data_IF_097425011933
#
_entry.id   IF_097425011933
#
_cell.length_a   1.000
_cell.length_b   1.000
_cell.length_c   1.000
_cell.angle_alpha   90.00
_cell.angle_beta   90.00
_cell.angle_gamma   90.00
#
_symmetry.space_group_name_H-M   'P 1'
#
loop_
_entity.id
_entity.type
_entity.pdbx_description
1 polymer ?
2 non-polymer ?
3 water ?
#
# COMPACT_ATOMS: atom_id res chain seq x y z
N UNK A 1 25.00 10.97 -4.80
CA UNK A 1 23.92 10.86 -5.81
C UNK A 1 22.70 11.69 -5.46
N UNK A 2 22.01 12.21 -6.48
CA UNK A 2 20.86 13.07 -6.25
C UNK A 2 19.55 12.33 -6.46
N UNK A 3 18.71 12.30 -5.42
CA UNK A 3 17.39 11.68 -5.50
C UNK A 3 16.46 12.76 -6.00
N UNK A 4 15.92 12.56 -7.19
CA UNK A 4 14.97 13.50 -7.76
C UNK A 4 13.56 13.13 -7.30
N UNK A 5 12.73 14.14 -7.10
CA UNK A 5 11.36 13.98 -6.60
C UNK A 5 10.48 14.82 -7.48
N UNK A 6 9.45 14.23 -8.08
CA UNK A 6 8.59 14.92 -9.04
C UNK A 6 7.08 14.73 -8.71
N UNK A 7 6.32 15.85 -8.67
CA UNK A 7 4.90 15.76 -8.30
C UNK A 7 4.02 15.38 -9.48
N UNK A 8 3.06 14.51 -9.23
CA UNK A 8 2.13 14.04 -10.24
C UNK A 8 0.71 14.36 -9.82
N UNK A 9 -0.12 14.77 -10.79
CA UNK A 9 -1.54 14.97 -10.55
C UNK A 9 -2.21 14.12 -11.58
N UNK A 10 -2.97 13.12 -11.14
CA UNK A 10 -3.66 12.21 -12.04
C UNK A 10 -5.13 12.02 -11.59
N UNK A 11 -5.97 11.40 -12.46
CA UNK A 11 -7.38 11.24 -12.14
C UNK A 11 -7.83 9.80 -12.29
N UNK A 12 -8.75 9.36 -11.42
CA UNK A 12 -9.34 8.04 -11.55
C UNK A 12 -10.55 8.14 -12.56
N UNK A 13 -11.16 7.00 -12.96
CA UNK A 13 -12.21 6.98 -13.99
C UNK A 13 -13.44 7.81 -13.64
N UNK A 14 -13.67 8.10 -12.36
CA UNK A 14 -14.75 8.98 -11.91
C UNK A 14 -14.37 10.48 -12.01
N UNK A 15 -13.14 10.78 -12.40
CA UNK A 15 -12.62 12.13 -12.46
C UNK A 15 -12.12 12.63 -11.13
N UNK A 16 -11.99 11.75 -10.11
CA UNK A 16 -11.48 12.16 -8.80
C UNK A 16 -9.98 12.39 -8.89
N UNK A 17 -9.53 13.55 -8.41
CA UNK A 17 -8.14 13.95 -8.43
C UNK A 17 -7.30 13.26 -7.39
N UNK A 18 -6.17 12.72 -7.85
CA UNK A 18 -5.19 12.03 -7.04
C UNK A 18 -3.84 12.76 -7.13
N UNK A 19 -3.30 13.13 -5.97
CA UNK A 19 -1.99 13.76 -5.93
C UNK A 19 -0.97 12.66 -5.55
N UNK A 20 0.17 12.63 -6.25
CA UNK A 20 1.19 11.60 -6.13
C UNK A 20 2.62 12.20 -6.33
N UNK A 21 3.68 11.41 -6.05
CA UNK A 21 5.08 11.82 -6.23
C UNK A 21 5.86 10.64 -6.74
N UNK A 22 6.91 10.91 -7.51
CA UNK A 22 7.76 9.86 -7.99
C UNK A 22 9.19 10.21 -7.64
N UNK A 23 9.87 9.31 -6.92
CA UNK A 23 11.24 9.48 -6.53
C UNK A 23 12.11 8.55 -7.35
N UNK A 24 13.27 9.04 -7.80
CA UNK A 24 14.18 8.24 -8.60
C UNK A 24 15.56 8.84 -8.66
N UNK A 25 16.55 8.00 -8.93
CA UNK A 25 17.91 8.45 -9.16
C UNK A 25 18.17 8.18 -10.64
N UNK A 26 18.46 9.23 -11.42
CA UNK A 26 18.65 9.10 -12.87
C UNK A 26 19.68 8.05 -13.29
N UNK A 27 20.76 7.91 -12.54
CA UNK A 27 21.83 6.94 -12.87
C UNK A 27 21.42 5.47 -12.77
N UNK A 28 20.25 5.20 -12.19
CA UNK A 28 19.74 3.85 -12.07
C UNK A 28 18.74 3.46 -13.16
N UNK A 29 18.31 4.43 -14.01
CA UNK A 29 17.30 4.26 -15.04
C UNK A 29 17.86 3.62 -16.32
N UNK A 30 17.12 2.70 -16.99
CA UNK A 30 15.74 2.25 -16.68
C UNK A 30 15.74 1.31 -15.47
N UNK A 31 14.75 1.49 -14.61
CA UNK A 31 14.62 0.72 -13.39
C UNK A 31 13.17 0.24 -13.23
N UNK A 32 12.94 -0.76 -12.37
CA UNK A 32 11.55 -1.18 -12.10
C UNK A 32 10.78 -0.08 -11.37
N UNK A 33 9.46 -0.14 -11.46
CA UNK A 33 8.59 0.79 -10.76
C UNK A 33 8.01 0.10 -9.53
N UNK A 34 7.98 0.81 -8.41
CA UNK A 34 7.36 0.34 -7.19
C UNK A 34 6.25 1.32 -6.82
N UNK A 35 5.00 0.86 -6.76
CA UNK A 35 3.93 1.72 -6.29
C UNK A 35 3.66 1.37 -4.85
N UNK A 36 3.76 2.36 -3.97
CA UNK A 36 3.49 2.18 -2.57
C UNK A 36 2.03 2.58 -2.25
N UNK A 37 1.29 1.72 -1.54
CA UNK A 37 -0.05 2.04 -1.10
C UNK A 37 -0.09 2.03 0.43
N UNK A 38 -0.64 3.10 1.02
CA UNK A 38 -0.80 3.17 2.47
C UNK A 38 -2.27 2.83 2.82
N UNK A 39 -2.55 2.64 4.11
CA UNK A 39 -3.91 2.34 4.55
C UNK A 39 -4.79 3.56 4.50
N UNK A 40 -6.10 3.33 4.69
CA UNK A 40 -7.19 4.30 4.75
C UNK A 40 -6.81 5.56 5.60
N UNK A 41 -6.21 5.36 6.80
CA UNK A 41 -5.85 6.45 7.70
C UNK A 41 -4.47 7.07 7.44
N UNK A 42 -3.79 6.67 6.36
CA UNK A 42 -2.44 7.17 6.08
C UNK A 42 -2.39 8.29 5.06
N UNK A 43 -1.24 8.95 4.96
CA UNK A 43 -1.00 10.08 4.07
C UNK A 43 0.44 9.99 3.51
N UNK A 44 0.63 10.23 2.20
CA UNK A 44 1.89 10.10 1.49
C UNK A 44 3.02 10.96 2.03
N UNK A 45 2.72 12.12 2.61
CA UNK A 45 3.75 13.00 3.16
C UNK A 45 4.02 12.80 4.66
N UNK A 46 3.27 11.90 5.31
CA UNK A 46 3.36 11.63 6.74
C UNK A 46 4.17 10.36 7.02
N UNK A 47 4.61 10.22 8.29
CA UNK A 47 5.34 9.07 8.78
C UNK A 47 6.63 8.75 8.07
N UNK A 48 6.84 7.46 7.82
CA UNK A 48 8.07 7.04 7.13
C UNK A 48 7.94 7.05 5.61
N UNK A 49 6.77 7.37 5.02
CA UNK A 49 6.65 7.33 3.56
C UNK A 49 7.72 8.19 2.82
N UNK A 50 7.92 9.50 3.12
CA UNK A 50 9.02 10.23 2.43
C UNK A 50 10.40 9.55 2.52
N UNK A 51 10.80 9.05 3.72
CA UNK A 51 12.08 8.39 3.91
C UNK A 51 12.16 7.07 3.11
N UNK A 52 11.09 6.28 3.13
CA UNK A 52 10.97 5.01 2.38
C UNK A 52 11.14 5.30 0.89
N UNK A 53 10.51 6.37 0.40
CA UNK A 53 10.61 6.78 -1.00
C UNK A 53 12.08 7.10 -1.38
N UNK A 54 12.76 7.86 -0.50
CA UNK A 54 14.15 8.24 -0.68
C UNK A 54 15.02 6.99 -0.75
N UNK A 55 14.85 6.05 0.19
CA UNK A 55 15.63 4.81 0.23
C UNK A 55 15.42 3.90 -0.96
N UNK A 56 14.14 3.75 -1.43
CA UNK A 56 13.93 2.91 -2.61
C UNK A 56 14.57 3.53 -3.85
N UNK A 57 14.58 4.87 -3.94
CA UNK A 57 15.17 5.58 -5.05
C UNK A 57 16.68 5.37 -5.00
N UNK A 58 17.28 5.50 -3.80
CA UNK A 58 18.72 5.27 -3.58
C UNK A 58 19.15 3.82 -3.88
N UNK A 59 18.20 2.87 -3.88
CA UNK A 59 18.44 1.45 -4.17
C UNK A 59 18.10 1.00 -5.61
N UNK A 60 17.75 1.95 -6.48
CA UNK A 60 17.51 1.64 -7.87
C UNK A 60 16.10 1.32 -8.26
N UNK A 61 15.13 2.01 -7.67
CA UNK A 61 13.73 1.82 -8.02
C UNK A 61 13.08 3.16 -8.36
N UNK A 62 11.97 3.10 -9.10
CA UNK A 62 11.22 4.30 -9.44
C UNK A 62 10.03 4.22 -8.51
N UNK A 63 10.07 4.95 -7.41
CA UNK A 63 9.10 4.84 -6.34
C UNK A 63 8.00 5.86 -6.40
N UNK A 64 6.77 5.37 -6.49
CA UNK A 64 5.61 6.19 -6.55
C UNK A 64 4.80 6.08 -5.24
N UNK A 65 4.47 7.23 -4.68
CA UNK A 65 3.60 7.32 -3.51
C UNK A 65 2.40 8.19 -3.93
N UNK A 66 1.24 7.94 -3.33
CA UNK A 66 0.04 8.68 -3.68
C UNK A 66 -0.91 8.80 -2.51
N UNK A 67 -1.81 9.77 -2.59
CA UNK A 67 -2.88 9.93 -1.65
C UNK A 67 -4.16 9.50 -2.35
N UNK A 68 -5.05 8.85 -1.60
CA UNK A 68 -6.36 8.49 -2.13
C UNK A 68 -7.13 9.78 -2.47
N UNK A 69 -7.95 9.71 -3.51
CA UNK A 69 -8.77 10.82 -3.95
C UNK A 69 -9.75 11.26 -2.86
N UNK A 70 -10.17 10.32 -1.98
CA UNK A 70 -11.09 10.55 -0.89
C UNK A 70 -10.39 10.38 0.46
N UNK A 71 -9.08 10.79 0.60
CA UNK A 71 -8.49 10.61 1.94
C UNK A 71 -8.46 11.95 2.71
N UNK A 72 -9.28 12.92 2.30
CA UNK A 72 -9.46 14.18 3.00
C UNK A 72 -8.50 15.30 2.69
N UNK A 73 -7.40 15.03 1.98
CA UNK A 73 -6.44 16.08 1.63
C UNK A 73 -6.98 16.96 0.48
N UNK A 74 -7.16 18.24 0.76
CA UNK A 74 -7.71 19.17 -0.21
C UNK A 74 -6.79 20.32 -0.58
N UNK A 75 -6.41 21.15 0.40
CA UNK A 75 -5.54 22.29 0.13
C UNK A 75 -4.17 22.12 0.78
N UNK A 76 -4.14 21.67 2.03
CA UNK A 76 -2.88 21.40 2.72
C UNK A 76 -2.47 19.96 2.43
N UNK A 77 -1.21 19.69 2.06
CA UNK A 77 -0.81 18.29 1.82
C UNK A 77 -0.42 17.59 3.13
N UNK A 80 -6.04 17.64 6.94
CA UNK A 80 -7.30 17.15 6.36
C UNK A 80 -8.34 18.27 6.29
N UNK A 81 -8.81 18.57 5.07
CA UNK A 81 -9.85 19.59 4.86
C UNK A 81 -11.11 19.07 4.15
N UNK A 82 -11.19 17.75 3.87
CA UNK A 82 -12.34 17.17 3.18
C UNK A 82 -12.89 15.96 3.93
N UNK A 83 -13.50 16.20 5.09
CA UNK A 83 -14.05 15.12 5.93
C UNK A 83 -15.27 14.41 5.32
N UNK A 84 -15.96 15.07 4.38
CA UNK A 84 -17.09 14.46 3.71
C UNK A 84 -16.61 13.29 2.83
N UNK A 85 -15.51 13.52 2.11
CA UNK A 85 -14.88 12.56 1.21
C UNK A 85 -14.19 11.43 1.97
N UNK A 86 -13.45 11.74 3.05
CA UNK A 86 -12.77 10.70 3.84
C UNK A 86 -13.77 9.67 4.39
N UNK A 87 -14.96 10.14 4.79
CA UNK A 87 -16.05 9.32 5.29
C UNK A 87 -16.55 8.31 4.24
N UNK A 88 -16.34 8.61 2.95
CA UNK A 88 -16.79 7.79 1.84
C UNK A 88 -15.64 7.16 1.06
N UNK A 89 -14.49 6.95 1.71
CA UNK A 89 -13.34 6.33 1.06
C UNK A 89 -13.47 4.81 1.14
N UNK A 90 -14.35 4.27 0.32
CA UNK A 90 -14.61 2.84 0.30
C UNK A 90 -13.38 2.09 -0.24
N UNK A 91 -13.34 0.73 -0.06
CA UNK A 91 -12.34 -0.15 -0.67
C UNK A 91 -12.43 0.01 -2.19
N UNK A 92 -13.64 0.18 -2.77
CA UNK A 92 -13.81 0.40 -4.21
C UNK A 92 -13.13 1.67 -4.70
N UNK A 93 -13.20 2.76 -3.92
CA UNK A 93 -12.57 4.02 -4.31
C UNK A 93 -11.04 3.89 -4.20
N UNK A 94 -10.56 3.22 -3.16
CA UNK A 94 -9.13 3.04 -2.98
C UNK A 94 -8.54 2.21 -4.14
N UNK A 95 -9.26 1.16 -4.56
CA UNK A 95 -8.89 0.29 -5.67
C UNK A 95 -8.93 1.06 -6.99
N UNK A 96 -9.97 1.88 -7.17
CA UNK A 96 -10.09 2.75 -8.34
C UNK A 96 -8.87 3.71 -8.42
N UNK A 97 -8.45 4.26 -7.28
CA UNK A 97 -7.29 5.17 -7.20
C UNK A 97 -6.02 4.44 -7.53
N UNK A 98 -5.80 3.25 -6.94
CA UNK A 98 -4.61 2.47 -7.23
C UNK A 98 -4.58 2.08 -8.71
N UNK A 99 -5.73 1.74 -9.28
CA UNK A 99 -5.86 1.44 -10.71
C UNK A 99 -5.39 2.61 -11.58
N UNK A 100 -5.79 3.84 -11.23
CA UNK A 100 -5.41 5.03 -11.97
C UNK A 100 -3.89 5.29 -11.86
N UNK A 101 -3.29 4.97 -10.71
CA UNK A 101 -1.85 5.18 -10.55
C UNK A 101 -1.09 4.19 -11.42
N UNK A 102 -1.49 2.90 -11.37
CA UNK A 102 -0.90 1.86 -12.22
C UNK A 102 -1.04 2.25 -13.72
N UNK A 103 -2.23 2.70 -14.11
CA UNK A 103 -2.47 3.10 -15.49
C UNK A 103 -1.71 4.37 -15.88
N UNK A 104 -1.45 5.27 -14.93
CA UNK A 104 -0.69 6.48 -15.21
C UNK A 104 0.78 6.07 -15.44
N UNK A 105 1.32 5.21 -14.59
CA UNK A 105 2.68 4.71 -14.74
C UNK A 105 2.87 3.99 -16.11
N UNK A 106 1.89 3.18 -16.51
CA UNK A 106 1.93 2.47 -17.78
C UNK A 106 1.52 3.34 -18.99
N UNK A 107 1.08 4.58 -18.76
CA UNK A 107 0.72 5.50 -19.83
C UNK A 107 1.96 6.23 -20.36
N UNK A 108 1.79 6.88 -21.53
CA UNK A 108 2.77 7.75 -22.17
C UNK A 108 3.02 9.03 -21.34
N UNK A 109 2.13 9.35 -20.37
CA UNK A 109 2.26 10.52 -19.51
C UNK A 109 3.34 10.32 -18.45
N UNK A 110 3.71 9.05 -18.10
CA UNK A 110 4.78 8.81 -17.11
C UNK A 110 6.13 9.09 -17.80
N UNK A 111 6.77 10.17 -17.41
CA UNK A 111 8.02 10.56 -18.06
C UNK A 111 9.29 9.99 -17.45
N UNK A 112 9.16 9.04 -16.52
CA UNK A 112 10.33 8.44 -15.88
C UNK A 112 10.71 7.14 -16.55
N UNK A 113 11.86 7.13 -17.23
CA UNK A 113 12.45 6.00 -17.95
C UNK A 113 12.51 4.76 -17.05
N UNK A 114 11.69 3.75 -17.36
CA UNK A 114 11.67 2.54 -16.55
C UNK A 114 11.72 1.25 -17.40
N UNK A 115 11.89 0.09 -16.75
CA UNK A 115 11.98 -1.18 -17.47
C UNK A 115 10.63 -1.90 -17.67
N UNK A 116 9.54 -1.25 -17.32
CA UNK A 116 8.21 -1.83 -17.49
C UNK A 116 7.77 -2.79 -16.41
N UNK A 117 8.62 -3.09 -15.43
CA UNK A 117 8.25 -4.01 -14.35
C UNK A 117 7.54 -3.27 -13.25
N UNK A 118 6.38 -3.76 -12.83
CA UNK A 118 5.63 -3.11 -11.78
C UNK A 118 5.55 -3.99 -10.58
N UNK A 119 6.03 -3.50 -9.45
CA UNK A 119 6.00 -4.21 -8.19
C UNK A 119 5.17 -3.36 -7.27
N UNK A 120 4.33 -3.97 -6.45
CA UNK A 120 3.54 -3.19 -5.50
C UNK A 120 4.06 -3.40 -4.09
N UNK A 121 3.98 -2.35 -3.28
CA UNK A 121 4.35 -2.44 -1.87
C UNK A 121 3.19 -1.84 -1.11
N UNK A 122 2.61 -2.61 -0.22
CA UNK A 122 1.48 -2.13 0.56
C UNK A 122 1.67 -2.24 2.04
N UNK A 123 1.39 -1.15 2.75
CA UNK A 123 1.46 -1.17 4.21
C UNK A 123 0.05 -1.18 4.78
N UNK A 124 -0.22 -2.07 5.75
CA UNK A 124 -1.49 -2.17 6.48
C UNK A 124 -2.73 -2.34 5.55
N UNK A 125 -3.68 -1.38 5.55
CA UNK A 125 -4.83 -1.41 4.65
C UNK A 125 -4.39 -1.42 3.20
N UNK A 126 -3.31 -0.68 2.90
CA UNK A 126 -2.71 -0.62 1.57
C UNK A 126 -2.22 -1.96 1.06
N UNK A 127 -1.91 -2.88 1.98
CA UNK A 127 -1.50 -4.23 1.63
C UNK A 127 -2.70 -4.99 1.09
N UNK A 128 -3.82 -4.86 1.76
CA UNK A 128 -5.07 -5.50 1.32
C UNK A 128 -5.48 -5.06 -0.07
N UNK A 129 -5.44 -3.74 -0.30
CA UNK A 129 -5.77 -3.09 -1.59
C UNK A 129 -4.77 -3.56 -2.69
N UNK A 130 -3.49 -3.77 -2.31
CA UNK A 130 -2.45 -4.26 -3.21
C UNK A 130 -2.65 -5.71 -3.59
N UNK A 131 -3.14 -6.55 -2.68
CA UNK A 131 -3.38 -7.96 -2.99
C UNK A 131 -4.53 -8.06 -3.98
N UNK A 132 -5.64 -7.31 -3.72
CA UNK A 132 -6.80 -7.36 -4.64
C UNK A 132 -6.35 -6.88 -6.03
N UNK A 133 -5.63 -5.77 -6.06
CA UNK A 133 -5.13 -5.22 -7.30
C UNK A 133 -4.19 -6.16 -8.05
N UNK A 134 -3.27 -6.86 -7.34
CA UNK A 134 -2.36 -7.82 -7.97
C UNK A 134 -3.15 -8.96 -8.64
N UNK A 135 -4.29 -9.38 -8.07
CA UNK A 135 -5.11 -10.44 -8.68
C UNK A 135 -5.76 -9.90 -9.95
N UNK A 136 -6.30 -8.66 -9.87
CA UNK A 136 -6.96 -8.02 -11.00
C UNK A 136 -6.04 -7.67 -12.15
N UNK A 137 -4.78 -7.45 -11.87
CA UNK A 137 -3.82 -7.04 -12.89
C UNK A 137 -2.53 -7.82 -12.83
N UNK A 138 -2.37 -8.72 -13.79
CA UNK A 138 -1.18 -9.55 -13.93
C UNK A 138 0.08 -8.77 -14.37
N UNK A 139 -0.02 -7.45 -14.59
CA UNK A 139 1.16 -6.63 -14.86
C UNK A 139 1.95 -6.35 -13.54
N UNK A 140 1.34 -6.64 -12.38
CA UNK A 140 2.00 -6.57 -11.10
C UNK A 140 2.80 -7.86 -11.05
N UNK A 141 4.12 -7.77 -11.16
CA UNK A 141 4.97 -8.94 -11.21
C UNK A 141 5.56 -9.39 -9.87
N UNK A 142 5.36 -8.60 -8.81
CA UNK A 142 5.78 -8.95 -7.47
C UNK A 142 5.03 -8.08 -6.49
N UNK A 143 4.85 -8.59 -5.29
CA UNK A 143 4.12 -7.90 -4.25
C UNK A 143 4.88 -8.05 -2.95
N UNK A 144 5.05 -6.94 -2.21
CA UNK A 144 5.62 -6.93 -0.88
C UNK A 144 4.57 -6.30 0.01
N UNK A 145 4.41 -6.88 1.20
CA UNK A 145 3.41 -6.47 2.16
C UNK A 145 4.10 -6.17 3.46
N UNK A 146 3.82 -5.01 4.02
CA UNK A 146 4.47 -4.59 5.27
C UNK A 146 3.35 -4.44 6.26
N UNK A 147 3.27 -5.29 7.32
CA UNK A 147 2.22 -5.21 8.34
C UNK A 147 0.81 -5.22 7.71
N UNK A 148 0.65 -5.97 6.62
CA UNK A 148 -0.59 -6.02 5.89
C UNK A 148 -1.74 -6.72 6.64
N UNK A 149 -2.97 -6.24 6.44
CA UNK A 149 -4.16 -6.89 7.00
C UNK A 149 -4.42 -8.16 6.18
N UNK A 150 -5.10 -9.13 6.79
CA UNK A 150 -5.47 -10.36 6.07
C UNK A 150 -6.99 -10.39 5.73
N UNK A 151 -7.77 -9.43 6.25
CA UNK A 151 -9.19 -9.33 5.96
C UNK A 151 -9.62 -7.87 6.02
N UNK A 152 -10.52 -7.47 5.11
CA UNK A 152 -11.05 -6.11 5.15
C UNK A 152 -12.15 -5.97 6.23
N UNK A 153 -12.64 -7.12 6.77
CA UNK A 153 -13.67 -7.31 7.78
C UNK A 153 -13.08 -6.96 9.15
N UNK A 154 -12.68 -5.69 9.33
CA UNK A 154 -12.05 -5.15 10.54
C UNK A 154 -13.05 -4.74 11.61
N UNK A 155 -14.32 -4.45 11.23
CA UNK A 155 -15.33 -3.95 12.17
C UNK A 155 -15.74 -4.96 13.19
N UNK A 156 -15.90 -4.51 14.45
CA UNK A 156 -16.39 -5.35 15.55
C UNK A 156 -17.94 -5.43 15.59
N UNK A 157 -18.53 -6.38 16.38
CA UNK A 157 -20.00 -6.55 16.53
C UNK A 157 -20.65 -5.21 16.91
N UNK A 158 -19.97 -4.45 17.80
CA UNK A 158 -20.32 -3.15 18.33
C UNK A 158 -20.28 -2.09 17.21
N UNK A 159 -19.12 -1.91 16.53
CA UNK A 159 -19.01 -0.92 15.45
C UNK A 159 -20.09 -1.08 14.37
N UNK A 160 -20.36 -2.32 13.93
CA UNK A 160 -21.40 -2.58 12.93
C UNK A 160 -22.77 -2.16 13.43
N UNK A 161 -23.02 -2.34 14.73
CA UNK A 161 -24.27 -1.96 15.36
C UNK A 161 -24.48 -0.45 15.37
N UNK A 162 -23.40 0.32 15.64
CA UNK A 162 -23.53 1.77 15.60
C UNK A 162 -23.69 2.24 14.13
N UNK A 163 -22.98 1.59 13.17
CA UNK A 163 -23.12 1.91 11.73
C UNK A 163 -24.58 1.82 11.23
N UNK A 164 -25.29 0.76 11.61
CA UNK A 164 -26.66 0.55 11.17
C UNK A 164 -27.69 1.46 11.91
N UNK A 165 -27.33 1.91 13.12
CA UNK A 165 -28.17 2.80 13.92
C UNK A 165 -28.01 4.30 13.52
N UNK A 166 -26.76 4.77 13.38
CA UNK A 166 -26.47 6.17 13.14
C UNK A 166 -26.16 6.54 11.70
N UNK A 167 -25.68 5.58 10.92
CA UNK A 167 -25.33 5.84 9.53
C UNK A 167 -23.86 6.11 9.30
N UNK A 168 -23.06 6.11 10.40
CA UNK A 168 -21.63 6.36 10.46
C UNK A 168 -21.07 5.95 11.85
N UNK A 169 -19.75 5.87 11.98
CA UNK A 169 -19.05 5.61 13.26
C UNK A 169 -17.79 6.49 13.34
N UNK A 170 -17.17 6.64 14.53
CA UNK A 170 -15.90 7.37 14.63
C UNK A 170 -14.76 6.37 14.90
N UNK A 171 -13.58 6.62 14.31
CA UNK A 171 -12.43 5.74 14.42
C UNK A 171 -11.18 6.57 14.76
N UNK A 172 -10.36 6.15 15.76
CA UNK A 172 -9.16 6.91 16.11
C UNK A 172 -8.05 6.82 15.05
N UNK A 178 -7.48 11.53 17.55
CA UNK A 178 -8.15 12.14 16.40
C UNK A 178 -9.19 11.22 15.75
N UNK A 179 -10.49 11.38 16.09
CA UNK A 179 -11.57 10.57 15.54
C UNK A 179 -11.97 10.99 14.12
N UNK A 180 -12.17 10.00 13.25
CA UNK A 180 -12.61 10.25 11.87
C UNK A 180 -13.92 9.54 11.63
N UNK A 181 -14.87 10.25 11.04
CA UNK A 181 -16.18 9.71 10.73
C UNK A 181 -16.09 8.79 9.50
N UNK A 182 -16.62 7.57 9.61
CA UNK A 182 -16.66 6.58 8.54
C UNK A 182 -18.13 6.33 8.28
N UNK A 183 -18.65 6.68 7.09
CA UNK A 183 -20.06 6.44 6.81
C UNK A 183 -20.34 4.99 6.43
N UNK A 184 -21.60 4.54 6.64
CA UNK A 184 -22.04 3.17 6.39
C UNK A 184 -21.61 2.61 5.04
N UNK A 185 -21.64 3.44 3.99
CA UNK A 185 -21.22 3.11 2.62
C UNK A 185 -19.90 2.35 2.56
N UNK A 186 -18.98 2.62 3.50
CA UNK A 186 -17.70 1.90 3.51
C UNK A 186 -17.90 0.44 3.91
N UNK A 187 -18.73 0.16 4.90
CA UNK A 187 -19.06 -1.20 5.33
C UNK A 187 -19.91 -1.87 4.20
N UNK A 188 -20.92 -1.15 3.68
CA UNK A 188 -21.78 -1.66 2.61
C UNK A 188 -20.97 -2.12 1.41
N UNK A 189 -19.98 -1.31 1.03
CA UNK A 189 -19.12 -1.60 -0.09
C UNK A 189 -18.30 -2.87 0.12
N UNK A 190 -17.85 -3.17 1.35
CA UNK A 190 -17.10 -4.41 1.56
C UNK A 190 -18.09 -5.57 1.51
N UNK A 191 -19.19 -5.48 2.26
CA UNK A 191 -20.14 -6.58 2.37
C UNK A 191 -20.76 -6.97 1.03
N UNK A 192 -21.20 -5.98 0.22
CA UNK A 192 -21.77 -6.24 -1.10
C UNK A 192 -20.76 -6.70 -2.16
N UNK A 193 -19.44 -6.69 -1.82
CA UNK A 193 -18.37 -7.13 -2.70
C UNK A 193 -17.40 -8.05 -1.92
N UNK A 194 -17.90 -8.82 -0.93
CA UNK A 194 -17.04 -9.63 -0.08
C UNK A 194 -16.25 -10.73 -0.78
N UNK A 195 -16.71 -11.23 -1.93
CA UNK A 195 -15.96 -12.25 -2.65
C UNK A 195 -14.80 -11.59 -3.40
N UNK A 196 -15.09 -10.51 -4.13
CA UNK A 196 -14.12 -9.72 -4.88
C UNK A 196 -13.01 -9.18 -3.95
N UNK A 197 -13.40 -8.81 -2.71
CA UNK A 197 -12.54 -8.23 -1.69
C UNK A 197 -12.12 -9.19 -0.57
N UNK A 198 -12.22 -10.51 -0.82
CA UNK A 198 -11.79 -11.51 0.16
C UNK A 198 -10.24 -11.57 0.08
N UNK A 199 -9.53 -10.90 0.99
CA UNK A 199 -8.05 -10.86 0.91
C UNK A 199 -7.40 -12.26 0.85
N UNK A 200 -7.83 -13.18 1.75
CA UNK A 200 -7.29 -14.54 1.83
C UNK A 200 -7.50 -15.32 0.52
N UNK A 201 -8.68 -15.18 -0.06
CA UNK A 201 -8.98 -15.84 -1.33
C UNK A 201 -8.17 -15.23 -2.47
N UNK A 202 -8.04 -13.90 -2.48
CA UNK A 202 -7.30 -13.23 -3.52
C UNK A 202 -5.81 -13.63 -3.47
N UNK A 203 -5.18 -13.58 -2.28
CA UNK A 203 -3.77 -13.95 -2.17
C UNK A 203 -3.53 -15.39 -2.63
N UNK A 204 -4.47 -16.35 -2.39
CA UNK A 204 -4.26 -17.73 -2.85
C UNK A 204 -4.22 -17.87 -4.38
N UNK A 205 -4.87 -16.93 -5.08
CA UNK A 205 -4.89 -16.95 -6.54
C UNK A 205 -3.61 -16.43 -7.19
N UNK A 206 -2.75 -15.74 -6.46
CA UNK A 206 -1.54 -15.16 -7.02
C UNK A 206 -0.48 -16.18 -7.41
N UNK A 207 0.23 -15.92 -8.50
CA UNK A 207 1.33 -16.77 -8.98
C UNK A 207 2.59 -15.91 -9.24
N UNK A 208 2.79 -14.87 -8.43
CA UNK A 208 3.95 -13.97 -8.48
C UNK A 208 4.63 -14.04 -7.13
N UNK A 209 5.93 -13.71 -7.04
CA UNK A 209 6.57 -13.67 -5.71
C UNK A 209 5.90 -12.66 -4.77
N UNK A 210 5.65 -13.09 -3.53
CA UNK A 210 5.05 -12.28 -2.47
C UNK A 210 5.96 -12.25 -1.26
N UNK A 211 6.27 -11.06 -0.73
CA UNK A 211 7.09 -10.93 0.48
C UNK A 211 6.17 -10.42 1.59
N UNK A 212 6.10 -11.15 2.72
CA UNK A 212 5.28 -10.74 3.84
C UNK A 212 6.21 -10.34 4.93
N UNK A 213 6.30 -9.05 5.20
CA UNK A 213 7.15 -8.49 6.24
C UNK A 213 6.21 -8.11 7.38
N UNK A 214 6.52 -8.59 8.58
CA UNK A 214 5.68 -8.31 9.72
C UNK A 214 6.52 -8.27 10.99
N UNK A 215 6.10 -7.44 11.94
CA UNK A 215 6.77 -7.36 13.22
C UNK A 215 6.10 -8.28 14.23
N UNK A 216 6.88 -8.79 15.17
CA UNK A 216 6.43 -9.69 16.23
C UNK A 216 5.75 -8.95 17.43
N UNK A 217 5.94 -7.63 17.51
CA UNK A 217 5.33 -6.82 18.57
C UNK A 217 4.20 -5.93 18.01
N UNK A 218 3.59 -6.32 16.89
CA UNK A 218 2.51 -5.57 16.25
C UNK A 218 1.18 -5.84 16.94
N UNK A 219 0.64 -4.82 17.63
CA UNK A 219 -0.64 -4.92 18.34
C UNK A 219 -1.85 -4.52 17.49
N UNK A 220 -1.63 -3.81 16.35
CA UNK A 220 -2.75 -3.43 15.48
C UNK A 220 -3.15 -4.64 14.64
N UNK A 221 -2.20 -5.18 13.87
CA UNK A 221 -2.45 -6.36 13.04
C UNK A 221 -1.53 -7.44 13.57
N UNK A 222 -2.06 -8.43 14.28
CA UNK A 222 -1.17 -9.43 14.91
C UNK A 222 -0.40 -10.29 13.91
N UNK A 223 0.66 -10.93 14.39
CA UNK A 223 1.49 -11.84 13.61
C UNK A 223 0.66 -12.99 13.01
N UNK A 224 -0.42 -13.41 13.71
CA UNK A 224 -1.31 -14.46 13.23
C UNK A 224 -1.88 -14.14 11.85
N UNK A 225 -2.18 -12.85 11.58
CA UNK A 225 -2.75 -12.41 10.29
C UNK A 225 -1.72 -12.56 9.18
N UNK A 226 -0.43 -12.27 9.49
CA UNK A 226 0.69 -12.42 8.55
C UNK A 226 0.89 -13.88 8.18
N UNK A 227 0.73 -14.78 9.14
CA UNK A 227 0.83 -16.20 8.94
C UNK A 227 -0.43 -16.71 8.20
N UNK A 228 -1.64 -16.09 8.38
CA UNK A 228 -2.82 -16.46 7.59
C UNK A 228 -2.56 -16.15 6.11
N UNK A 229 -1.91 -14.99 5.83
CA UNK A 229 -1.61 -14.59 4.46
C UNK A 229 -0.64 -15.56 3.82
N UNK A 230 0.37 -15.98 4.58
CA UNK A 230 1.39 -16.92 4.13
C UNK A 230 0.79 -18.29 3.91
N UNK A 231 -0.10 -18.72 4.83
CA UNK A 231 -0.78 -20.01 4.79
C UNK A 231 -1.67 -20.18 3.57
N UNK A 232 -2.28 -19.10 3.05
CA UNK A 232 -3.16 -19.19 1.88
C UNK A 232 -2.43 -19.41 0.58
N UNK A 233 -1.15 -19.05 0.52
CA UNK A 233 -0.35 -19.26 -0.67
C UNK A 233 1.07 -19.60 -0.19
N UNK A 234 1.31 -20.81 0.34
CA UNK A 234 2.66 -21.14 0.80
C UNK A 234 3.67 -21.27 -0.34
N UNK A 235 3.20 -21.53 -1.59
CA UNK A 235 4.14 -21.66 -2.72
C UNK A 235 4.80 -20.35 -3.12
N UNK A 236 4.03 -19.26 -3.23
CA UNK A 236 4.58 -18.00 -3.73
C UNK A 236 4.95 -16.98 -2.67
N UNK A 237 4.68 -17.27 -1.39
CA UNK A 237 5.02 -16.30 -0.35
C UNK A 237 6.31 -16.63 0.42
N UNK A 238 6.91 -15.59 1.03
CA UNK A 238 8.08 -15.68 1.89
C UNK A 238 7.72 -14.82 3.12
N UNK A 239 7.81 -15.39 4.33
CA UNK A 239 7.47 -14.66 5.53
C UNK A 239 8.75 -14.24 6.25
N UNK A 240 8.92 -12.94 6.46
CA UNK A 240 10.08 -12.36 7.13
C UNK A 240 9.61 -11.67 8.39
N UNK A 241 10.12 -12.12 9.53
CA UNK A 241 9.73 -11.56 10.83
C UNK A 241 10.74 -10.54 11.32
N UNK A 242 10.26 -9.38 11.75
CA UNK A 242 11.12 -8.35 12.29
C UNK A 242 10.94 -8.36 13.79
N UNK A 243 11.95 -8.83 14.49
CA UNK A 243 11.93 -9.01 15.94
C UNK A 243 11.70 -7.71 16.74
N UNK A 244 10.64 -7.70 17.52
CA UNK A 244 10.30 -6.57 18.37
C UNK A 244 9.67 -5.38 17.64
N UNK A 245 9.29 -5.56 16.36
CA UNK A 245 8.71 -4.49 15.56
C UNK A 245 7.21 -4.35 15.73
N UNK A 246 6.74 -3.11 15.85
CA UNK A 246 5.32 -2.84 15.97
C UNK A 246 4.73 -2.57 14.57
N UNK A 247 3.48 -2.07 14.48
CA UNK A 247 2.80 -1.85 13.20
C UNK A 247 3.49 -0.82 12.31
N UNK A 248 4.26 0.10 12.91
CA UNK A 248 4.96 1.15 12.18
C UNK A 248 6.49 0.99 12.18
N UNK A 249 6.97 -0.25 12.41
CA UNK A 249 8.38 -0.57 12.42
C UNK A 249 9.16 0.29 13.39
N UNK A 250 8.53 0.57 14.55
CA UNK A 250 9.08 1.29 15.68
C UNK A 250 9.48 2.74 15.41
N UNK A 251 8.98 3.34 14.33
CA UNK A 251 9.27 4.72 13.99
C UNK A 251 8.42 5.67 14.85
N UNK A 252 8.94 6.86 15.20
CA UNK A 252 8.18 7.84 16.01
C UNK A 252 7.57 8.96 15.13
N UNK A 253 6.59 9.72 15.67
CA UNK A 253 6.01 10.83 14.92
C UNK A 253 6.13 12.11 15.72
N UNK A 254 6.82 13.15 15.20
CA UNK A 254 7.42 13.27 13.84
C UNK A 254 8.66 12.40 13.64
N UNK A 255 8.81 11.84 12.42
CA UNK A 255 9.97 11.01 12.15
C UNK A 255 11.26 11.81 12.01
N UNK A 256 12.16 11.68 12.99
CA UNK A 256 13.44 12.36 12.92
C UNK A 256 14.55 11.42 12.45
N UNK A 257 14.43 10.12 12.72
CA UNK A 257 15.41 9.14 12.27
C UNK A 257 14.74 7.80 11.97
N UNK A 258 15.43 6.94 11.21
CA UNK A 258 14.98 5.59 10.94
C UNK A 258 15.36 4.65 12.11
N UNK A 259 14.76 3.47 12.16
CA UNK A 259 15.03 2.49 13.20
C UNK A 259 15.69 1.24 12.56
N UNK A 260 16.16 0.26 13.37
CA UNK A 260 16.70 -1.00 12.86
C UNK A 260 15.59 -1.73 12.10
N UNK A 261 14.39 -1.77 12.71
CA UNK A 261 13.17 -2.39 12.21
C UNK A 261 12.79 -1.92 10.83
N UNK A 262 12.70 -0.60 10.61
CA UNK A 262 12.35 -0.05 9.30
C UNK A 262 13.44 -0.34 8.25
N UNK A 263 14.71 -0.23 8.61
CA UNK A 263 15.80 -0.53 7.69
C UNK A 263 15.83 -2.00 7.24
N UNK A 264 15.42 -2.94 8.13
CA UNK A 264 15.33 -4.36 7.77
C UNK A 264 14.19 -4.56 6.78
N UNK A 265 13.02 -3.94 7.02
CA UNK A 265 11.90 -4.02 6.07
C UNK A 265 12.31 -3.47 4.68
N UNK A 266 13.01 -2.32 4.65
CA UNK A 266 13.44 -1.74 3.38
C UNK A 266 14.44 -2.66 2.69
N UNK A 267 15.49 -3.13 3.41
CA UNK A 267 16.50 -3.98 2.79
C UNK A 267 15.99 -5.33 2.33
N UNK A 268 15.15 -5.96 3.13
CA UNK A 268 14.54 -7.23 2.74
C UNK A 268 13.70 -7.07 1.47
N UNK A 269 13.03 -5.90 1.32
CA UNK A 269 12.17 -5.60 0.18
C UNK A 269 12.96 -5.31 -1.07
N UNK A 270 13.99 -4.48 -0.91
CA UNK A 270 14.91 -4.14 -1.98
C UNK A 270 15.60 -5.42 -2.53
N UNK A 271 16.13 -6.27 -1.63
CA UNK A 271 16.79 -7.50 -2.06
C UNK A 271 15.82 -8.46 -2.70
N UNK A 272 14.61 -8.57 -2.15
CA UNK A 272 13.57 -9.43 -2.69
C UNK A 272 13.20 -8.95 -4.10
N UNK A 273 12.96 -7.64 -4.28
CA UNK A 273 12.64 -7.11 -5.61
C UNK A 273 13.79 -7.31 -6.57
N UNK A 274 15.03 -7.04 -6.14
CA UNK A 274 16.24 -7.20 -6.93
C UNK A 274 16.50 -8.63 -7.41
N UNK A 275 16.16 -9.64 -6.57
CA UNK A 275 16.34 -11.04 -7.00
C UNK A 275 15.37 -11.40 -8.12
N UNK A 276 14.19 -10.77 -8.15
CA UNK A 276 13.20 -11.00 -9.19
C UNK A 276 13.73 -10.47 -10.52
N UNK A 277 14.34 -9.28 -10.51
CA UNK A 277 14.90 -8.69 -11.73
C UNK A 277 16.08 -9.52 -12.24
N UNK A 278 16.94 -9.98 -11.32
CA UNK A 278 18.09 -10.79 -11.65
C UNK A 278 17.68 -12.14 -12.22
N UNK A 279 16.61 -12.75 -11.69
CA UNK A 279 16.12 -14.03 -12.18
C UNK A 279 15.52 -13.91 -13.58
N UNK A 280 14.90 -12.77 -13.89
CA UNK A 280 14.33 -12.53 -15.22
C UNK A 280 15.46 -12.41 -16.26
N UNK A 281 16.58 -11.78 -15.87
CA UNK A 281 17.75 -11.64 -16.73
C UNK A 281 18.39 -13.01 -17.00
N UNK A 282 18.42 -13.89 -15.97
CA UNK A 282 18.97 -15.24 -16.05
C UNK A 282 18.24 -16.14 -17.05
N UNK A 283 16.94 -15.91 -17.27
CA UNK A 283 16.15 -16.71 -18.21
C UNK A 283 16.40 -16.24 -19.66
#
# INVERSE_FOLDING_TARGET
MKVKSKPLTLYNVSGDRITADVHFVESFLPAPVVIYSHGFLGFKDWGFIPYVAERFAENGFVFVRFNFSHNGIGENPNKITEFDKLAKNTISKQIEDLTAVIEYVFSDEFGVLNDGQLFLLGHSGGGGISIIKAVEDERVRALALWASISTFRRYSKHQIEELEKNGYIFVRVPDSVIQVKIEKIVYDDFVENSERYDIIKAISKLKIPILIVHGTADAIVPLAEAEKLRNSNPEYTKLVLISGANHLFNVKHPMEHSTDQLDKAIDETVLFFKKIIENKKADLEHHHHHH
#
